data_IF_695632633670
#
_entry.id   IF_695632633670
#
_cell.length_a   1.000
_cell.length_b   1.000
_cell.length_c   1.000
_cell.angle_alpha   90.00
_cell.angle_beta   90.00
_cell.angle_gamma   90.00
#
_symmetry.space_group_name_H-M   'P 1'
#
loop_
_entity.id
_entity.type
_entity.pdbx_description
1 polymer ?
#
# COMPACT_ATOMS: atom_id res chain seq x y z
N UNK A 1 21.82 11.41 -6.06
CA UNK A 1 22.06 10.37 -4.70
C UNK A 1 23.36 10.29 -3.79
N UNK A 2 24.32 10.44 -3.97
CA UNK A 2 25.08 10.37 -3.95
C UNK A 2 25.66 11.17 -2.81
N UNK A 3 25.27 12.34 -2.05
CA UNK A 3 24.95 13.19 -0.95
C UNK A 3 23.86 13.02 -0.40
N UNK A 4 23.11 12.23 -0.71
CA UNK A 4 22.09 11.47 0.59
C UNK A 4 22.23 11.25 1.75
N UNK A 5 21.76 11.68 3.01
CA UNK A 5 22.26 10.85 4.10
C UNK A 5 20.79 9.84 5.04
N UNK A 6 19.62 10.87 4.78
CA UNK A 6 18.45 10.64 5.50
C UNK A 6 17.20 9.92 4.14
N UNK A 7 17.14 8.67 4.53
CA UNK A 7 15.51 8.38 3.94
C UNK A 7 14.58 8.25 4.45
N UNK A 8 13.30 9.27 3.95
CA UNK A 8 12.38 8.77 4.99
C UNK A 8 11.07 7.98 4.57
N UNK A 9 11.08 6.92 4.79
CA UNK A 9 9.61 6.07 4.75
C UNK A 9 8.41 6.33 5.02
N UNK A 10 7.32 7.06 4.10
CA UNK A 10 6.17 6.88 5.06
C UNK A 10 5.29 5.17 4.38
N UNK A 11 3.88 4.51 5.21
CA UNK A 11 3.32 4.10 5.28
C UNK A 11 3.94 2.39 4.98
N UNK A 12 4.53 2.37 6.03
CA UNK A 12 6.07 1.25 6.29
C UNK A 12 4.76 -0.14 5.86
N UNK A 13 4.04 -0.10 6.27
CA UNK A 13 2.63 -1.29 6.07
C UNK A 13 2.79 -1.76 5.15
N UNK A 14 2.93 -1.15 4.03
CA UNK A 14 2.57 -1.63 2.49
C UNK A 14 3.85 -2.11 1.73
N UNK A 15 5.13 -1.84 2.86
CA UNK A 15 6.45 -2.56 2.06
C UNK A 15 7.07 -3.84 2.59
N UNK A 16 6.62 -4.74 1.68
CA UNK A 16 7.27 -6.23 2.44
C UNK A 16 8.51 -6.36 2.29
N UNK A 17 8.87 -7.50 2.95
CA UNK A 17 10.21 -7.83 3.19
C UNK A 17 11.27 -8.10 2.47
N UNK A 18 10.51 -8.50 1.20
CA UNK A 18 11.36 -8.88 0.21
C UNK A 18 12.03 -7.40 -0.45
N UNK A 19 10.83 -5.92 -0.31
CA UNK A 19 11.23 -4.65 -1.27
C UNK A 19 12.46 -4.01 -0.38
N UNK A 20 12.03 -4.46 1.02
CA UNK A 20 13.69 -3.67 2.35
C UNK A 20 14.81 -4.42 1.92
N UNK A 21 14.58 -5.46 1.51
CA UNK A 21 15.96 -6.14 1.70
C UNK A 21 16.35 -5.55 -0.33
N UNK A 22 15.50 -5.15 -1.35
CA UNK A 22 15.72 -4.73 -2.94
C UNK A 22 16.80 -3.57 -2.47
N UNK A 23 16.09 -2.54 -1.41
CA UNK A 23 16.34 -1.12 -1.03
C UNK A 23 17.66 -1.20 -0.50
N UNK A 24 18.38 -2.20 0.31
CA UNK A 24 19.46 -2.19 0.86
C UNK A 24 20.24 -3.27 0.04
N UNK A 25 20.09 -3.87 -1.09
CA UNK A 25 21.13 -4.38 -2.22
C UNK A 25 21.28 -3.21 -3.29
N UNK A 26 20.51 -2.32 -3.48
CA UNK A 26 20.58 -1.41 -4.33
C UNK A 26 21.22 -0.13 -3.97
N UNK A 27 20.87 0.33 -2.49
CA UNK A 27 22.35 1.20 -1.94
C UNK A 27 22.96 0.64 -1.91
N UNK A 28 23.38 -0.42 -1.06
CA UNK A 28 24.73 -0.94 -1.20
C UNK A 28 25.64 -0.72 -2.76
N UNK A 29 25.13 -1.06 -3.78
CA UNK A 29 25.33 -1.07 -5.43
C UNK A 29 25.34 0.17 -6.03
N UNK A 30 24.87 1.30 -5.37
CA UNK A 30 25.01 2.37 -5.79
C UNK A 30 26.00 3.16 -5.05
N UNK A 31 26.42 2.86 -3.96
CA UNK A 31 27.20 3.37 -3.04
C UNK A 31 28.51 2.50 -2.66
N UNK A 32 28.64 0.98 -3.21
CA UNK A 32 29.44 0.59 -3.76
C UNK A 32 30.33 0.08 -2.14
N UNK A 33 29.60 0.13 -1.59
CA UNK A 33 29.81 -0.68 0.16
C UNK A 33 29.43 -1.66 0.45
N UNK A 34 29.38 -2.30 1.48
CA UNK A 34 28.61 -3.79 2.36
C UNK A 34 27.78 -3.23 3.41
N UNK A 35 28.06 -2.17 3.73
CA UNK A 35 27.19 -1.86 5.19
C UNK A 35 25.75 -1.60 4.96
N UNK A 36 24.74 -1.87 5.70
CA UNK A 36 23.37 -2.11 5.72
C UNK A 36 22.84 -0.79 5.32
N UNK A 37 21.97 -0.58 4.37
CA UNK A 37 21.38 0.83 4.07
C UNK A 37 22.86 1.69 3.44
N UNK A 38 23.78 1.50 2.92
CA UNK A 38 24.54 1.90 3.03
C UNK A 38 25.30 3.05 3.78
N UNK A 39 24.95 2.68 4.89
CA UNK A 39 25.19 3.50 5.93
C UNK A 39 24.60 4.54 6.37
N UNK A 40 23.19 4.97 5.23
CA UNK A 40 22.76 6.13 5.79
C UNK A 40 21.25 5.95 6.93
N UNK A 41 21.15 7.10 7.04
CA UNK A 41 19.65 7.14 8.25
C UNK A 41 18.51 6.37 7.56
N UNK A 42 17.71 5.53 8.29
CA UNK A 42 16.18 5.33 7.84
C UNK A 42 15.43 5.78 8.57
N UNK A 43 14.28 7.06 8.74
CA UNK A 43 13.19 7.32 9.38
C UNK A 43 11.76 6.43 8.90
N UNK A 44 10.69 5.24 9.39
CA UNK A 44 10.10 5.40 8.77
C UNK A 44 8.48 5.33 9.33
N UNK A 45 7.76 5.80 9.16
CA UNK A 45 7.14 5.87 9.58
C UNK A 45 5.62 5.02 8.86
N UNK A 46 4.10 4.51 9.80
CA UNK A 46 3.30 3.73 9.23
C UNK A 46 2.59 3.18 10.83
N UNK A 47 1.73 2.64 10.23
CA UNK A 47 0.52 2.01 11.38
C UNK A 47 0.70 0.52 11.03
N UNK A 48 0.83 -0.61 11.10
CA UNK A 48 0.66 -2.05 11.18
C UNK A 48 -0.86 -2.54 11.57
N UNK A 49 -1.72 -1.62 12.11
CA UNK A 49 -3.12 -1.98 12.15
C UNK A 49 -4.16 -1.85 11.07
N UNK A 50 -3.55 -0.76 9.81
CA UNK A 50 -3.63 -1.18 8.69
C UNK A 50 -3.95 -2.40 7.23
N UNK A 51 -3.99 -1.63 6.39
CA UNK A 51 -3.64 -3.04 5.58
C UNK A 51 -2.41 -3.49 5.40
N UNK A 52 -2.02 -5.21 5.40
CA UNK A 52 -1.02 -5.55 4.70
C UNK A 52 -0.27 -5.30 3.52
N UNK A 53 1.08 -5.72 3.45
CA UNK A 53 1.91 -5.63 2.64
C UNK A 53 1.53 -6.52 0.87
N UNK A 54 0.95 -5.83 -0.26
CA UNK A 54 0.33 -6.58 -1.18
C UNK A 54 1.39 -7.71 -1.78
N UNK A 55 1.52 -9.06 -1.79
CA UNK A 55 1.96 -10.03 -2.33
C UNK A 55 3.27 -10.25 -1.50
N UNK A 56 3.58 -9.85 -0.92
CA UNK A 56 4.65 -9.90 0.08
C UNK A 56 4.52 -9.80 1.69
N UNK A 57 5.57 -10.54 2.25
CA UNK A 57 5.27 -10.72 3.58
C UNK A 57 5.40 -9.35 4.65
N UNK A 58 5.10 -9.48 5.94
CA UNK A 58 5.13 -7.90 6.64
C UNK A 58 7.18 -7.93 6.79
N UNK A 59 7.49 -6.49 6.92
CA UNK A 59 9.12 -5.95 6.55
C UNK A 59 9.42 -6.98 7.59
N UNK A 60 8.98 -6.90 8.81
CA UNK A 60 9.52 -7.44 10.02
C UNK A 60 9.87 -9.21 10.05
N UNK A 61 8.91 -9.66 8.95
CA UNK A 61 9.08 -11.48 8.89
C UNK A 61 10.05 -11.54 8.21
N UNK A 62 10.80 -12.73 7.93
CA UNK A 62 11.81 -13.28 7.16
C UNK A 62 10.89 -13.84 5.57
N UNK A 63 11.95 -13.02 4.69
CA UNK A 63 11.52 -13.91 3.22
C UNK A 63 12.44 -14.44 3.15
N UNK A 64 11.68 -16.08 3.11
CA UNK A 64 12.56 -17.24 2.87
C UNK A 64 11.36 -18.65 3.44
N UNK A 65 11.14 -19.43 1.96
CA UNK A 65 11.28 -20.48 2.06
C UNK A 65 10.65 -21.67 3.23
N UNK A 66 11.66 -21.31 3.91
CA UNK A 66 11.95 -22.12 5.51
C UNK A 66 11.03 -22.02 6.49
N UNK A 67 10.31 -22.84 6.87
CA UNK A 67 9.34 -22.94 8.19
C UNK A 67 9.80 -22.25 9.24
N UNK A 68 10.99 -22.42 9.61
CA UNK A 68 11.63 -21.72 10.71
C UNK A 68 11.77 -20.26 10.53
N UNK A 69 11.70 -19.92 9.45
CA UNK A 69 11.98 -18.68 8.74
C UNK A 69 11.16 -17.55 9.76
N UNK A 70 10.15 -17.41 10.21
CA UNK A 70 9.08 -16.87 11.05
C UNK A 70 9.76 -16.83 12.33
N UNK A 71 10.33 -17.90 12.99
CA UNK A 71 11.53 -17.61 14.26
C UNK A 71 12.56 -16.80 14.50
N UNK A 72 13.07 -15.99 13.31
CA UNK A 72 13.87 -15.28 13.22
C UNK A 72 14.00 -14.26 12.73
N UNK A 73 13.15 -13.91 12.59
CA UNK A 73 12.45 -12.27 12.28
C UNK A 73 13.35 -11.87 10.83
N UNK A 74 13.15 -10.62 10.13
CA UNK A 74 14.11 -10.05 9.34
C UNK A 74 15.28 -9.12 9.82
N UNK A 75 16.80 -9.79 9.57
CA UNK A 75 17.83 -9.05 9.99
C UNK A 75 18.08 -7.93 9.69
N UNK A 76 17.83 -7.14 8.77
CA UNK A 76 17.35 -5.50 8.55
C UNK A 76 16.50 -4.80 9.25
N UNK A 77 15.49 -5.89 9.57
CA UNK A 77 15.13 -4.89 10.32
C UNK A 77 14.73 -4.78 11.88
N UNK A 78 16.01 -5.79 12.42
CA UNK A 78 16.26 -5.91 13.58
C UNK A 78 17.21 -4.62 14.19
N UNK A 79 17.37 -3.64 12.97
CA UNK A 79 18.68 -2.71 12.65
C UNK A 79 17.62 -1.93 13.26
N UNK A 80 16.52 -1.60 13.41
CA UNK A 80 15.56 -0.56 13.14
C UNK A 80 15.12 -0.15 15.06
N UNK A 81 15.25 0.95 15.33
CA UNK A 81 14.67 1.27 17.15
C UNK A 81 13.48 1.56 16.76
N UNK A 82 12.02 1.07 17.50
CA UNK A 82 11.03 1.50 17.21
C UNK A 82 10.13 2.25 18.40
N UNK A 83 9.56 3.22 18.08
CA UNK A 83 9.12 4.09 19.03
C UNK A 83 7.51 4.39 18.47
N UNK A 84 6.87 4.31 19.38
CA UNK A 84 5.20 3.98 19.38
C UNK A 84 4.89 5.99 20.15
N UNK A 85 3.98 6.53 18.78
CA UNK A 85 3.05 7.82 19.45
C UNK A 85 1.94 7.11 19.90
N UNK A 86 1.38 7.43 21.09
CA UNK A 86 0.12 7.83 21.86
C UNK A 86 -0.75 8.04 21.43
N UNK A 87 -0.77 9.77 21.11
CA UNK A 87 -1.42 10.31 21.19
C UNK A 87 -2.34 10.63 19.41
N UNK A 88 -3.86 10.65 19.72
CA UNK A 88 -4.61 10.81 18.43
C UNK A 88 -5.11 12.07 18.16
N UNK A 89 -4.17 12.68 17.25
CA UNK A 89 -4.39 14.24 16.75
C UNK A 89 -5.00 14.46 15.90
N UNK A 90 -5.71 13.58 14.88
CA UNK A 90 -6.46 13.69 14.21
C UNK A 90 -7.95 14.39 14.32
N UNK A 91 -8.56 12.87 16.20
CA UNK A 91 -9.78 13.30 16.23
C UNK A 91 -9.83 13.50 18.00
N UNK A 92 -9.21 14.57 17.88
CA UNK A 92 -9.12 15.40 19.25
C UNK A 92 -10.39 15.35 20.35
N UNK A 93 -11.31 16.39 19.10
CA UNK A 93 -12.85 16.60 19.73
C UNK A 93 -14.05 15.11 20.06
N UNK A 94 -13.71 14.00 19.12
CA UNK A 94 -14.31 12.75 19.46
C UNK A 94 -13.55 11.90 20.16
N UNK A 95 -12.92 11.62 21.01
CA UNK A 95 -11.55 10.94 21.72
C UNK A 95 -12.90 9.56 21.75
N UNK A 96 -14.31 9.22 21.83
CA UNK A 96 -15.04 7.94 21.90
C UNK A 96 -15.06 7.45 20.55
N UNK A 97 -15.48 8.41 19.59
CA UNK A 97 -15.09 7.57 17.99
C UNK A 97 -13.61 7.41 17.68
N UNK A 98 -12.88 8.10 18.03
CA UNK A 98 -11.30 7.44 17.90
C UNK A 98 -11.10 6.35 18.52
N UNK A 99 -11.48 6.02 19.69
CA UNK A 99 -11.05 4.57 20.31
C UNK A 99 -12.12 3.60 19.79
N UNK A 100 -13.16 3.95 19.77
CA UNK A 100 -13.61 2.72 19.11
C UNK A 100 -12.96 2.60 17.23
N UNK A 101 -12.68 3.26 16.76
CA UNK A 101 -11.90 3.14 15.58
C UNK A 101 -10.55 2.27 15.60
N UNK A 102 -9.67 2.98 16.74
CA UNK A 102 -8.66 1.86 17.28
C UNK A 102 -8.63 0.11 17.56
N UNK A 103 -10.06 0.50 18.30
CA UNK A 103 -10.29 -0.91 18.70
C UNK A 103 -11.12 -1.85 17.86
N UNK A 104 -11.69 -1.53 16.28
CA UNK A 104 -12.34 -1.78 15.07
C UNK A 104 -10.38 -2.34 14.44
N UNK A 105 -9.95 -1.31 14.21
CA UNK A 105 -8.84 -1.90 13.62
C UNK A 105 -8.16 -3.36 14.71
N UNK A 106 -7.69 -3.08 15.74
CA UNK A 106 -7.50 -4.45 16.53
C UNK A 106 -8.72 -5.85 16.66
N UNK A 107 -9.83 -5.44 16.58
CA UNK A 107 -10.97 -6.39 16.10
C UNK A 107 -11.25 -6.27 17.48
N UNK A 108 -11.10 -5.47 18.40
CA UNK A 108 -11.72 -5.99 19.82
C UNK A 108 -12.69 -4.98 20.24
N UNK A 109 -13.57 -4.85 19.45
CA UNK A 109 -15.26 -3.79 19.59
C UNK A 109 -15.88 -4.36 20.84
N UNK A 110 -16.69 -3.74 21.30
CA UNK A 110 -17.97 -3.86 22.63
C UNK A 110 -19.04 -3.20 22.21
N UNK A 111 -19.69 -3.87 22.35
CA UNK A 111 -21.44 -3.44 22.00
C UNK A 111 -21.80 -1.87 21.74
N UNK A 112 -21.18 -1.42 22.69
CA UNK A 112 -21.13 0.15 22.58
C UNK A 112 -20.73 1.10 21.44
N UNK A 113 -19.72 0.42 21.05
CA UNK A 113 -18.89 0.82 20.05
C UNK A 113 -19.43 0.80 18.57
N UNK A 114 -19.95 -0.51 19.07
CA UNK A 114 -20.25 -1.61 17.23
C UNK A 114 -21.27 -0.48 17.10
N UNK A 115 -22.28 0.27 18.28
CA UNK A 115 -23.56 0.98 18.17
C UNK A 115 -23.22 2.07 17.86
N UNK A 116 -22.24 2.85 18.19
CA UNK A 116 -21.89 3.76 17.75
C UNK A 116 -20.93 4.41 16.90
N UNK A 117 -20.73 2.96 15.75
CA UNK A 117 -20.34 3.00 14.39
C UNK A 117 -21.56 2.75 13.10
N UNK A 118 -22.60 1.91 14.12
CA UNK A 118 -23.89 1.71 13.34
C UNK A 118 -24.28 2.95 12.64
N UNK A 119 -24.45 3.72 14.02
CA UNK A 119 -25.51 5.08 14.28
C UNK A 119 -24.60 5.98 12.91
N UNK A 120 -23.90 5.77 12.48
CA UNK A 120 -23.45 6.82 11.08
C UNK A 120 -23.58 6.03 9.60
N UNK A 121 -24.37 5.14 9.78
CA UNK A 121 -24.40 4.00 8.73
C UNK A 121 -25.93 5.34 8.01
N UNK A 122 -25.61 5.92 6.96
CA UNK A 122 -26.86 6.96 6.70
C UNK A 122 -27.46 6.12 5.10
N UNK A 123 -28.73 6.26 4.63
CA UNK A 123 -29.17 6.26 3.23
C UNK A 123 -28.19 7.05 2.64
N UNK A 124 -28.91 6.17 1.33
CA UNK A 124 -27.49 6.25 0.19
C UNK A 124 -27.97 7.76 -0.74
N UNK A 125 -28.93 8.54 -0.41
CA UNK A 125 -30.08 9.70 -0.40
C UNK A 125 -28.81 10.91 0.45
N UNK A 126 -28.93 10.55 1.72
CA UNK A 126 -28.44 11.33 2.60
C UNK A 126 -26.99 12.13 2.40
N UNK A 127 -26.52 11.04 1.28
CA UNK A 127 -24.95 12.00 1.38
C UNK A 127 -24.56 12.54 0.18
N UNK A 128 -23.56 13.76 0.70
CA UNK A 128 -23.53 14.42 0.49
C UNK A 128 -22.70 14.43 -1.32
N UNK A 129 -23.02 14.47 -2.48
CA UNK A 129 -23.27 14.99 -4.07
C UNK A 129 -21.20 14.83 -3.98
N UNK A 130 -20.57 15.85 -3.13
CA UNK A 130 -19.21 16.50 -2.92
C UNK A 130 -18.31 15.09 -2.65
N UNK A 131 -19.27 14.44 -1.80
CA UNK A 131 -18.30 13.26 -1.02
C UNK A 131 -17.53 12.54 -0.92
N UNK A 132 -16.12 12.74 -1.02
CA UNK A 132 -15.46 11.27 -1.28
C UNK A 132 -15.92 10.01 -0.72
N UNK A 133 -15.55 9.13 -2.28
CA UNK A 133 -16.47 7.78 -2.18
C UNK A 133 -15.49 6.70 -1.54
N UNK A 134 -15.16 5.77 -0.25
CA UNK A 134 -14.36 4.56 -0.49
C UNK A 134 -14.62 3.15 -0.25
N UNK A 135 -14.27 2.57 -1.68
CA UNK A 135 -14.89 1.17 -2.20
C UNK A 135 -13.81 0.30 -1.82
N UNK A 136 -14.05 -1.28 -1.61
CA UNK A 136 -13.22 -2.21 -1.57
C UNK A 136 -12.67 -2.60 -3.01
N UNK A 137 -13.39 -2.23 -4.09
CA UNK A 137 -12.33 -3.09 -5.06
C UNK A 137 -12.53 -1.71 -6.11
N UNK A 138 -11.64 -1.70 -6.92
CA UNK A 138 -11.22 -1.01 -8.16
C UNK A 138 -12.98 -0.84 -9.44
N UNK A 139 -13.25 -1.89 -9.69
CA UNK A 139 -14.17 -2.25 -10.07
C UNK A 139 -15.08 -1.51 -9.88
N UNK A 140 -15.53 -1.05 -8.41
CA UNK A 140 -16.60 -0.56 -7.43
C UNK A 140 -16.59 0.82 -8.08
N UNK A 141 -14.89 1.60 -7.74
CA UNK A 141 -14.63 2.64 -7.83
C UNK A 141 -14.45 3.38 -9.17
N UNK A 142 -14.42 2.22 -10.66
CA UNK A 142 -14.82 2.59 -11.78
C UNK A 142 -16.03 2.79 -12.14
N UNK A 143 -17.10 2.12 -12.23
CA UNK A 143 -18.48 2.02 -12.00
C UNK A 143 -18.91 3.17 -11.23
N UNK A 144 -18.61 3.33 -9.74
CA UNK A 144 -19.48 4.92 -9.28
C UNK A 144 -18.47 5.83 -10.11
N UNK A 145 -17.06 6.18 -10.12
CA UNK A 145 -16.93 7.42 -11.25
C UNK A 145 -17.23 7.53 -12.51
N UNK A 146 -17.50 6.39 -13.49
CA UNK A 146 -17.81 6.30 -14.55
C UNK A 146 -19.63 6.83 -14.76
N UNK A 147 -20.49 6.67 -13.22
CA UNK A 147 -21.41 7.23 -13.25
C UNK A 147 -21.77 8.73 -12.99
N UNK A 148 -20.27 8.95 -11.83
CA UNK A 148 -20.36 10.30 -11.56
C UNK A 148 -19.85 11.75 -12.83
N UNK A 149 -18.94 10.87 -13.93
CA UNK A 149 -18.60 11.31 -15.06
C UNK A 149 -19.52 11.99 -15.32
N UNK A 150 -20.12 10.94 -16.26
CA UNK A 150 -21.53 10.55 -17.34
C UNK A 150 -22.60 12.32 -16.59
N UNK A 151 -22.99 12.54 -15.36
CA UNK A 151 -23.29 13.21 -14.81
C UNK A 151 -23.22 14.63 -15.18
N UNK A 152 -21.61 14.61 -14.80
CA UNK A 152 -21.00 16.33 -15.14
C UNK A 152 -20.78 16.53 -16.76
N UNK A 153 -21.50 15.58 -17.48
CA UNK A 153 -21.17 15.93 -18.94
C UNK A 153 -19.78 16.13 -19.82
N UNK A 154 -18.68 16.29 -19.06
CA UNK A 154 -17.38 16.73 -19.72
C UNK A 154 -16.46 15.69 -19.82
N UNK A 155 -16.40 15.25 -20.72
CA UNK A 155 -15.98 13.60 -20.60
C UNK A 155 -14.93 13.75 -21.68
N UNK A 156 -13.73 13.90 -21.41
CA UNK A 156 -12.36 13.80 -22.24
C UNK A 156 -12.04 12.18 -22.69
N UNK A 157 -11.93 11.87 -23.20
CA UNK A 157 -11.65 10.39 -23.57
C UNK A 157 -9.87 10.13 -24.25
N UNK A 158 -9.47 9.44 -23.93
CA UNK A 158 -7.77 9.42 -24.19
C UNK A 158 -7.39 8.18 -23.97
N UNK A 159 -7.42 7.17 -25.57
CA UNK A 159 -7.14 6.01 -25.40
C UNK A 159 -5.54 5.72 -24.89
N UNK A 160 -5.26 4.66 -24.19
CA UNK A 160 -3.65 4.41 -24.12
C UNK A 160 -3.43 3.22 -25.26
N UNK A 161 -1.97 3.52 -25.76
CA UNK A 161 -1.53 2.75 -26.83
C UNK A 161 -0.68 1.53 -26.30
N UNK A 162 -1.15 0.40 -26.41
CA UNK A 162 0.14 -0.17 -26.47
C UNK A 162 0.80 -0.69 -27.25
N UNK A 163 2.91 -0.42 -26.45
CA UNK A 163 3.07 -0.49 -27.67
C UNK A 163 4.49 -1.38 -27.53
N UNK A 164 4.85 -2.43 -28.54
CA UNK A 164 6.56 -3.58 -27.92
C UNK A 164 7.11 -3.25 -28.94
N UNK A 165 8.35 -2.58 -28.13
CA UNK A 165 9.67 -2.32 -28.90
C UNK A 165 10.58 -3.56 -29.22
N UNK A 166 11.50 -3.25 -30.11
CA UNK A 166 11.76 -3.92 -30.86
C UNK A 166 11.67 -4.21 -31.94
N UNK A 167 12.53 -5.86 -32.51
CA UNK A 167 11.90 -6.79 -33.92
C UNK A 167 11.44 -8.08 -33.76
N UNK A 168 10.40 -7.86 -33.17
CA UNK A 168 9.63 -9.30 -32.89
C UNK A 168 8.84 -9.45 -33.90
N UNK A 169 8.99 -10.76 -34.02
CA UNK A 169 7.49 -11.25 -35.73
C UNK A 169 6.30 -10.80 -34.59
N UNK A 170 5.24 -10.87 -36.12
CA UNK A 170 3.83 -10.46 -35.26
C UNK A 170 3.63 -11.94 -34.57
N UNK A 171 3.66 -12.71 -34.47
CA UNK A 171 2.93 -14.26 -33.76
C UNK A 171 3.57 -13.72 -31.97
N UNK A 172 5.05 -13.41 -32.17
CA UNK A 172 5.71 -13.11 -30.59
C UNK A 172 5.03 -11.42 -29.84
N UNK A 173 4.71 -10.45 -30.77
CA UNK A 173 4.20 -9.54 -30.93
C UNK A 173 2.75 -9.52 -30.17
N UNK A 174 1.99 -10.11 -31.09
CA UNK A 174 0.58 -10.13 -30.40
C UNK A 174 0.07 -11.03 -29.22
N UNK A 175 1.20 -11.98 -28.74
CA UNK A 175 1.14 -13.05 -27.74
C UNK A 175 1.60 -11.90 -26.46
N UNK A 176 2.76 -10.99 -26.63
CA UNK A 176 3.32 -10.28 -25.93
C UNK A 176 1.98 -8.97 -25.27
N UNK A 177 1.34 -8.50 -26.65
CA UNK A 177 0.63 -7.46 -26.11
C UNK A 177 -0.84 -8.42 -25.07
N UNK A 178 -1.44 -9.72 -25.64
CA UNK A 178 -2.05 -9.75 -24.82
C UNK A 178 -1.79 -10.66 -23.45
N UNK A 179 -0.42 -11.15 -23.45
CA UNK A 179 -0.01 -11.41 -22.02
C UNK A 179 -0.02 -10.35 -21.37
N UNK A 180 0.23 -8.71 -21.40
CA UNK A 180 0.32 -7.74 -20.76
C UNK A 180 -0.71 -7.57 -20.34
N UNK A 181 -1.87 -7.57 -20.87
CA UNK A 181 -3.66 -7.26 -20.92
C UNK A 181 -4.11 -8.18 -19.66
N UNK A 182 -3.71 -9.81 -20.00
CA UNK A 182 -4.08 -10.52 -19.10
C UNK A 182 -3.19 -11.22 -17.24
N UNK A 183 -1.65 -9.95 -17.52
CA UNK A 183 -1.13 -10.34 -16.53
C UNK A 183 -1.89 -9.75 -15.62
N UNK A 184 -1.67 -10.14 -13.98
CA UNK A 184 -2.43 -10.39 -12.51
C UNK A 184 -1.54 -8.87 -12.66
N UNK A 185 -1.87 -8.05 -11.48
CA UNK A 185 -1.40 -6.90 -10.48
C UNK A 185 0.00 -7.42 -10.24
N UNK A 186 0.17 -9.17 -9.19
CA UNK A 186 1.02 -9.63 -8.78
C UNK A 186 2.08 -10.02 -9.79
N UNK A 187 2.04 -10.38 -11.02
CA UNK A 187 3.09 -10.65 -12.11
C UNK A 187 3.40 -8.93 -12.67
N UNK A 188 3.15 -8.10 -12.55
CA UNK A 188 2.94 -6.82 -12.70
C UNK A 188 3.94 -5.85 -11.36
N UNK A 189 4.47 -7.26 -10.20
CA UNK A 189 4.82 -6.42 -9.13
C UNK A 189 3.97 -5.28 -8.70
N UNK A 190 2.69 -5.20 -8.66
CA UNK A 190 2.33 -4.31 -8.01
C UNK A 190 2.36 -3.20 -9.06
N UNK A 191 3.07 -2.98 -10.08
CA UNK A 191 2.59 -1.80 -10.92
C UNK A 191 1.52 -2.17 -12.07
N UNK A 192 0.49 -1.11 -11.97
CA UNK A 192 -0.68 -0.76 -12.87
C UNK A 192 -0.82 -1.81 -14.41
#
# INVERSE_FOLDING_TARGET
MRDTRLIIIDEILMMGSRMIQQVDLRLKQIFQTSQPFAGMSLIFFGDFNQLPPLGDRYIFQRNSNNVYADFCGNPLWELFHSYYLTEIMRLKDDQKFAMALNNLAKGVLNETEIKLLKNREVDASAIPCKAIRIFRSNAKVDAFNDKIIQLYNKKITEEAIDKVTGQPNDNVKNRLLKASRDATARECQGLP
#
